data_IF_944567770243
#
_entry.id   IF_944567770243
#
_cell.length_a   1.000
_cell.length_b   1.000
_cell.length_c   1.000
_cell.angle_alpha   90.00
_cell.angle_beta   90.00
_cell.angle_gamma   90.00
#
_symmetry.space_group_name_H-M   'P 1'
#
loop_
_entity.id
_entity.type
_entity.pdbx_description
1 polymer ?
#
# COMPACT_ATOMS: atom_id res chain seq x y z
N UNK A 1 25.78 -8.36 -8.26
CA UNK A 1 25.91 -8.00 -9.57
C UNK A 1 25.28 -7.50 -10.94
N UNK A 2 24.21 -8.44 -10.98
CA UNK A 2 23.23 -7.94 -12.00
C UNK A 2 22.41 -6.44 -11.38
N UNK A 3 21.82 -6.53 -10.33
CA UNK A 3 21.23 -4.97 -10.22
C UNK A 3 22.34 -3.87 -10.15
N UNK A 4 23.47 -4.28 -10.18
CA UNK A 4 24.79 -2.84 -10.34
C UNK A 4 24.85 -3.07 -11.56
N UNK A 5 25.03 -3.69 -12.25
CA UNK A 5 24.95 -3.69 -14.14
C UNK A 5 23.62 -2.60 -14.33
N UNK A 6 22.13 -3.31 -13.70
CA UNK A 6 20.82 -2.33 -14.28
C UNK A 6 20.76 -0.88 -13.47
N UNK A 7 21.58 -0.50 -12.51
CA UNK A 7 21.84 0.99 -11.92
C UNK A 7 23.22 1.85 -12.61
N UNK A 8 24.21 1.00 -13.18
CA UNK A 8 25.00 1.49 -14.14
C UNK A 8 24.13 2.08 -15.50
N UNK A 9 23.10 0.89 -15.70
CA UNK A 9 22.78 1.52 -17.48
C UNK A 9 21.51 2.33 -17.38
N UNK A 10 21.24 2.59 -16.39
CA UNK A 10 20.07 3.52 -15.62
C UNK A 10 20.61 4.71 -15.36
N UNK A 11 21.67 4.79 -14.79
CA UNK A 11 22.47 6.06 -15.17
C UNK A 11 23.30 6.66 -15.91
N UNK A 12 23.60 5.97 -17.04
CA UNK A 12 23.95 6.44 -18.05
C UNK A 12 22.79 6.65 -19.39
N UNK A 13 21.79 6.26 -18.95
CA UNK A 13 20.61 6.43 -19.58
C UNK A 13 19.92 8.48 -19.02
N UNK A 14 20.25 8.60 -17.67
CA UNK A 14 20.37 9.99 -17.36
C UNK A 14 21.05 10.96 -17.53
N UNK A 15 22.35 10.17 -17.87
CA UNK A 15 23.32 11.50 -18.90
C UNK A 15 23.12 12.21 -19.91
N UNK A 16 22.30 10.90 -20.77
CA UNK A 16 22.14 11.41 -22.34
C UNK A 16 20.41 12.01 -22.30
N UNK A 17 19.84 11.80 -21.36
CA UNK A 17 18.18 12.25 -21.19
C UNK A 17 17.35 12.50 -19.99
N UNK A 18 16.50 13.52 -19.79
CA UNK A 18 15.64 13.36 -19.25
C UNK A 18 14.48 12.47 -18.96
N UNK A 19 14.51 11.90 -17.40
CA UNK A 19 13.77 11.09 -17.13
C UNK A 19 12.23 11.46 -17.08
N UNK A 20 10.89 10.86 -17.69
CA UNK A 20 9.76 10.94 -17.16
C UNK A 20 9.79 10.20 -15.92
N UNK A 21 9.10 10.65 -15.02
CA UNK A 21 8.31 9.62 -13.94
C UNK A 21 7.34 8.40 -14.43
N UNK A 22 6.33 8.62 -15.35
CA UNK A 22 5.46 7.93 -15.60
C UNK A 22 6.46 6.58 -16.52
N UNK A 23 7.32 7.28 -17.37
CA UNK A 23 7.97 5.86 -18.07
C UNK A 23 9.03 5.18 -17.43
N UNK A 24 9.78 5.87 -16.59
CA UNK A 24 10.82 5.54 -16.14
C UNK A 24 11.17 5.17 -14.62
N UNK A 25 10.15 5.14 -14.30
CA UNK A 25 9.65 4.63 -12.35
C UNK A 25 10.88 3.07 -11.82
N UNK A 26 11.26 2.56 -13.09
CA UNK A 26 12.26 1.07 -12.62
C UNK A 26 13.07 1.93 -12.70
N UNK A 27 13.86 2.80 -13.64
CA UNK A 27 14.77 3.10 -13.49
C UNK A 27 15.27 4.38 -12.38
N UNK A 28 14.35 5.42 -12.18
CA UNK A 28 14.11 6.13 -10.86
C UNK A 28 14.37 5.52 -9.53
N UNK A 29 13.91 4.31 -9.26
CA UNK A 29 13.90 3.55 -7.69
C UNK A 29 15.82 2.70 -7.87
N UNK A 30 15.85 2.62 -9.14
CA UNK A 30 16.89 1.99 -9.54
C UNK A 30 18.45 2.49 -9.16
N UNK A 31 18.29 4.17 -9.33
CA UNK A 31 19.18 5.41 -8.66
C UNK A 31 19.07 5.12 -7.10
N UNK A 32 18.25 4.76 -6.46
CA UNK A 32 17.73 5.00 -5.41
C UNK A 32 17.73 3.72 -4.41
N UNK A 33 18.78 2.66 -5.52
CA UNK A 33 18.87 1.08 -4.82
C UNK A 33 17.69 0.05 -4.44
N UNK A 34 16.62 0.40 -5.37
CA UNK A 34 15.37 -0.40 -5.43
C UNK A 34 15.04 -1.22 -6.58
N UNK A 35 15.02 -2.12 -6.40
CA UNK A 35 14.67 -3.06 -7.58
C UNK A 35 13.07 -3.27 -7.24
N UNK A 36 11.96 -2.53 -8.39
CA UNK A 36 10.75 -2.60 -8.65
C UNK A 36 10.36 -3.94 -9.46
N UNK A 37 9.66 -4.93 -8.47
CA UNK A 37 9.40 -6.10 -9.00
C UNK A 37 7.88 -5.76 -9.43
N UNK A 38 7.45 -6.09 -10.94
CA UNK A 38 6.09 -5.85 -11.42
C UNK A 38 6.37 -6.86 -12.39
N UNK A 39 5.66 -8.35 -12.01
CA UNK A 39 5.28 -9.71 -12.96
C UNK A 39 5.04 -9.13 -14.53
N UNK A 40 5.49 -9.79 -15.57
CA UNK A 40 5.17 -9.06 -16.72
C UNK A 40 4.70 -7.69 -16.98
N UNK A 41 5.34 -6.95 -16.27
CA UNK A 41 5.38 -5.08 -16.29
C UNK A 41 7.01 -4.52 -16.55
N UNK A 42 7.72 -5.35 -16.70
CA UNK A 42 9.55 -4.97 -16.19
C UNK A 42 9.26 -3.94 -17.60
N UNK A 43 10.52 -3.13 -17.80
CA UNK A 43 10.76 -2.69 -18.89
C UNK A 43 12.14 -3.62 -19.51
N UNK A 44 11.93 -3.35 -20.82
CA UNK A 44 12.78 -4.04 -21.67
C UNK A 44 14.50 -4.09 -20.78
N UNK A 45 15.08 -2.66 -20.75
CA UNK A 45 16.38 -2.48 -19.83
C UNK A 45 16.21 -3.90 -18.56
N UNK A 46 15.35 -4.10 -17.97
CA UNK A 46 15.76 -4.98 -16.77
C UNK A 46 15.31 -6.29 -16.75
N UNK A 47 14.27 -6.75 -18.41
CA UNK A 47 14.57 -7.81 -19.13
C UNK A 47 15.73 -8.33 -19.34
N UNK A 48 16.34 -7.22 -20.02
CA UNK A 48 17.67 -7.85 -20.71
C UNK A 48 18.94 -8.07 -20.29
N UNK A 49 18.78 -7.73 -18.54
CA UNK A 49 19.90 -7.71 -17.85
C UNK A 49 19.77 -9.04 -17.02
N UNK A 50 18.11 -8.82 -16.25
CA UNK A 50 17.80 -9.98 -15.36
C UNK A 50 17.27 -11.57 -15.86
N UNK A 51 17.07 -11.34 -17.03
CA UNK A 51 15.97 -12.61 -17.92
C UNK A 51 14.67 -12.04 -17.40
N UNK A 52 13.67 -12.49 -18.01
CA UNK A 52 12.40 -12.51 -17.24
C UNK A 52 12.10 -13.76 -16.48
N UNK A 53 12.42 -14.86 -16.58
CA UNK A 53 12.46 -16.18 -15.48
C UNK A 53 13.26 -15.59 -14.51
N UNK A 54 14.15 -15.22 -14.46
CA UNK A 54 14.69 -14.89 -13.04
C UNK A 54 13.63 -13.54 -12.23
N UNK A 55 13.32 -12.92 -13.15
CA UNK A 55 12.65 -11.62 -12.55
C UNK A 55 11.37 -12.35 -11.83
N UNK A 56 10.71 -13.65 -12.32
CA UNK A 56 9.50 -14.14 -11.64
C UNK A 56 10.01 -15.08 -11.01
N UNK A 57 11.34 -15.66 -11.06
CA UNK A 57 12.02 -16.11 -9.91
C UNK A 57 11.68 -15.93 -8.59
N UNK A 58 12.64 -14.64 -8.58
CA UNK A 58 12.87 -14.03 -7.45
C UNK A 58 11.48 -13.32 -6.84
N UNK A 59 10.55 -12.89 -7.79
CA UNK A 59 9.34 -12.49 -7.05
C UNK A 59 8.47 -13.48 -6.00
N UNK A 60 8.40 -15.03 -7.01
CA UNK A 60 7.61 -16.10 -6.40
C UNK A 60 8.68 -16.37 -4.78
N UNK A 61 10.02 -16.40 -4.95
CA UNK A 61 10.67 -16.36 -4.01
C UNK A 61 10.19 -15.60 -2.81
N UNK A 62 10.22 -14.12 -2.83
CA UNK A 62 9.86 -13.30 -1.64
C UNK A 62 8.46 -13.07 -1.00
N UNK A 63 7.61 -13.56 -2.67
CA UNK A 63 6.09 -13.61 -2.22
C UNK A 63 5.51 -14.70 -1.06
N UNK A 64 6.10 -15.89 -1.16
CA UNK A 64 6.46 -17.12 -0.76
C UNK A 64 6.55 -16.99 0.76
N UNK A 65 7.59 -16.31 0.91
CA UNK A 65 8.06 -15.32 2.60
C UNK A 65 7.06 -14.38 2.92
N UNK A 66 6.38 -13.97 2.32
CA UNK A 66 6.08 -12.41 2.73
C UNK A 66 4.32 -13.07 2.57
N UNK A 67 3.71 -13.78 2.09
CA UNK A 67 2.40 -14.23 1.70
C UNK A 67 1.68 -14.70 2.27
N UNK A 68 0.87 -15.59 3.05
CA UNK A 68 0.12 -16.51 3.64
C UNK A 68 -0.91 -16.98 2.71
N UNK A 69 -0.17 -17.55 1.31
CA UNK A 69 -1.51 -17.92 -0.03
C UNK A 69 -2.62 -18.67 0.49
N UNK A 70 -2.68 -19.24 1.76
CA UNK A 70 -3.96 -20.53 2.11
C UNK A 70 -4.62 -19.70 3.01
N UNK A 71 -4.37 -18.36 3.38
CA UNK A 71 -5.61 -17.44 3.70
C UNK A 71 -6.58 -16.95 2.53
N UNK A 72 -7.32 -17.51 2.38
CA UNK A 72 -8.45 -16.37 1.29
C UNK A 72 -9.81 -15.80 1.67
N UNK A 73 -9.92 -14.63 1.50
CA UNK A 73 -10.76 -14.09 1.90
C UNK A 73 -12.18 -14.26 0.76
N UNK A 74 -12.95 -15.43 0.85
CA UNK A 74 -13.93 -15.87 0.48
C UNK A 74 -14.95 -14.13 -0.55
N UNK A 75 -14.77 -13.81 -1.49
CA UNK A 75 -15.76 -12.76 -2.36
C UNK A 75 -17.00 -12.28 -1.50
N UNK A 76 -18.08 -13.54 -1.02
CA UNK A 76 -18.81 -13.41 -0.16
C UNK A 76 -19.25 -12.93 0.61
N UNK A 77 -17.94 -12.70 1.12
CA UNK A 77 -17.76 -11.99 2.83
C UNK A 77 -17.38 -10.80 2.68
N UNK A 78 -16.22 -10.58 1.62
CA UNK A 78 -16.19 -9.48 0.99
C UNK A 78 -17.37 -8.50 0.72
N UNK A 79 -18.13 -8.75 -0.59
CA UNK A 79 -19.03 -7.99 -0.90
C UNK A 79 -20.51 -7.71 0.45
N UNK A 80 -20.59 -9.02 1.94
CA UNK A 80 -21.73 -8.48 2.77
C UNK A 80 -21.17 -7.30 3.41
N UNK A 81 -19.44 -7.61 3.69
CA UNK A 81 -18.96 -6.47 4.29
C UNK A 81 -19.01 -5.09 4.00
N UNK A 82 -18.88 -5.22 2.34
CA UNK A 82 -19.32 -3.79 1.46
C UNK A 82 -20.35 -3.46 1.77
N UNK A 83 -21.33 -4.08 1.57
CA UNK A 83 -22.93 -3.70 1.62
C UNK A 83 -23.02 -3.09 2.58
N UNK A 84 -22.59 -3.48 3.92
CA UNK A 84 -22.87 -2.95 5.28
C UNK A 84 -22.30 -1.96 5.65
N UNK A 85 -21.23 -1.70 4.69
CA UNK A 85 -20.65 -0.39 4.97
C UNK A 85 -20.83 0.83 4.23
N UNK A 86 -21.14 0.27 2.96
CA UNK A 86 -22.54 1.20 2.22
C UNK A 86 -23.84 1.85 2.89
N UNK A 87 -24.35 0.52 3.74
CA UNK A 87 -25.67 0.73 4.27
C UNK A 87 -25.09 1.75 5.57
N UNK A 88 -24.62 1.58 6.22
CA UNK A 88 -23.62 2.29 7.36
C UNK A 88 -23.30 4.01 7.08
N UNK A 89 -22.64 4.57 5.41
CA UNK A 89 -22.68 5.59 5.26
C UNK A 89 -23.54 6.39 4.19
N UNK A 90 -24.68 5.80 3.83
CA UNK A 90 -25.78 6.05 3.25
C UNK A 90 -26.95 6.15 4.26
N UNK A 91 -26.36 5.76 5.31
CA UNK A 91 -27.65 5.93 6.72
C UNK A 91 -28.91 5.36 6.61
N UNK A 92 -28.64 4.27 5.62
CA UNK A 92 -30.11 3.16 5.12
C UNK A 92 -30.10 2.25 6.50
N UNK A 93 -29.22 2.20 7.10
CA UNK A 93 -28.88 1.18 8.88
C UNK A 93 -28.39 1.98 9.63
N UNK A 94 -29.07 1.50 11.02
CA UNK A 94 -28.91 2.60 12.10
C UNK A 94 -27.16 1.39 12.75
N UNK A 95 -25.97 1.91 13.28
CA UNK A 95 -24.90 1.20 13.59
C UNK A 95 -25.60 0.17 14.68
N UNK A 96 -26.32 0.10 15.53
CA UNK A 96 -26.60 -1.29 16.10
C UNK A 96 -27.31 -2.49 15.40
N UNK A 97 -28.08 -1.71 14.70
CA UNK A 97 -28.51 -3.20 13.48
C UNK A 97 -27.24 -3.12 12.38
N UNK A 98 -26.36 -2.56 12.21
CA UNK A 98 -25.22 -3.09 11.37
C UNK A 98 -24.05 -3.92 12.22
N UNK A 99 -24.25 -3.61 13.23
CA UNK A 99 -23.68 -4.60 14.51
C UNK A 99 -23.80 -4.99 14.42
N UNK A 100 -25.38 -5.81 15.15
CA UNK A 100 -25.31 -6.84 14.83
C UNK A 100 -25.89 -8.04 13.82
N UNK A 101 -25.80 -7.42 12.76
CA UNK A 101 -25.75 -7.92 11.36
C UNK A 101 -23.84 -8.73 11.41
N UNK A 102 -23.06 -7.82 11.53
CA UNK A 102 -21.71 -7.84 11.61
C UNK A 102 -21.51 -9.16 12.72
N UNK A 103 -22.30 -9.06 13.94
CA UNK A 103 -21.89 -9.99 14.70
C UNK A 103 -22.31 -11.58 14.32
N UNK A 104 -23.71 -11.59 13.31
CA UNK A 104 -24.19 -12.87 12.96
C UNK A 104 -23.96 -13.36 12.05
N UNK A 105 -22.76 -12.56 10.90
CA UNK A 105 -22.08 -13.08 9.77
C UNK A 105 -20.96 -13.45 10.67
N UNK A 106 -20.41 -13.05 11.81
CA UNK A 106 -19.06 -13.93 12.34
C UNK A 106 -19.18 -15.00 12.81
N UNK A 107 -20.32 -15.77 13.17
CA UNK A 107 -20.58 -17.49 13.50
C UNK A 107 -20.05 -18.30 12.13
N UNK A 108 -20.06 -18.01 10.91
CA UNK A 108 -19.77 -18.79 9.90
C UNK A 108 -18.34 -18.90 9.23
N UNK A 109 -17.51 -17.95 10.10
CA UNK A 109 -16.01 -17.59 9.71
C UNK A 109 -14.92 -18.48 10.40
N UNK A 110 -14.21 -18.24 10.15
CA UNK A 110 -12.72 -18.90 10.32
C UNK A 110 -12.37 -17.92 10.93
N UNK A 111 -11.36 -17.68 12.45
CA UNK A 111 -10.15 -16.91 13.07
C UNK A 111 -9.72 -15.81 12.98
N UNK A 112 -9.68 -15.57 11.92
CA UNK A 112 -8.85 -14.52 11.45
C UNK A 112 -9.92 -13.71 10.57
N UNK A 113 -10.88 -14.33 9.85
CA UNK A 113 -12.00 -13.32 9.58
C UNK A 113 -13.05 -12.42 10.49
N UNK A 114 -13.10 -13.50 11.34
CA UNK A 114 -13.62 -13.44 13.00
C UNK A 114 -12.88 -12.32 13.58
N UNK A 115 -11.31 -12.11 13.38
CA UNK A 115 -11.06 -11.02 14.50
C UNK A 115 -10.89 -9.81 13.71
N UNK A 116 -10.77 -9.77 11.95
CA UNK A 116 -11.32 -9.04 11.11
C UNK A 116 -12.43 -7.88 11.03
N UNK A 117 -13.56 -8.59 12.02
CA UNK A 117 -14.54 -8.34 11.82
C UNK A 117 -15.04 -7.59 13.82
N UNK A 118 -14.48 -8.13 14.25
CA UNK A 118 -14.29 -7.47 15.94
C UNK A 118 -14.01 -6.10 15.67
N UNK A 119 -12.09 -6.05 14.69
CA UNK A 119 -11.46 -4.71 14.60
C UNK A 119 -12.26 -4.09 14.03
N UNK A 120 -12.78 -4.03 13.13
CA UNK A 120 -14.04 -3.46 11.95
C UNK A 120 -15.25 -2.48 12.83
N UNK A 121 -15.74 -3.71 14.23
CA UNK A 121 -16.83 -3.25 14.71
C UNK A 121 -16.40 -2.26 16.00
N UNK A 122 -15.22 -2.83 16.24
CA UNK A 122 -14.52 -1.50 17.35
C UNK A 122 -13.94 -0.33 16.84
N UNK A 123 -13.83 -0.14 15.64
CA UNK A 123 -13.60 0.91 14.46
C UNK A 123 -15.15 1.67 14.48
N UNK A 124 -16.06 1.00 13.87
CA UNK A 124 -17.20 1.68 13.92
C UNK A 124 -18.08 2.37 14.90
N UNK A 125 -17.71 1.56 16.09
CA UNK A 125 -18.09 2.19 17.08
C UNK A 125 -17.00 3.58 17.69
N UNK A 126 -15.58 3.24 17.32
CA UNK A 126 -14.55 4.58 18.43
C UNK A 126 -14.60 5.74 17.09
N UNK A 127 -14.68 5.41 15.80
CA UNK A 127 -14.72 6.67 14.69
C UNK A 127 -15.48 7.50 14.99
N UNK A 128 -15.47 8.70 15.15
CA UNK A 128 -16.35 9.53 15.41
C UNK A 128 -17.14 9.83 13.70
N UNK A 129 -18.21 9.92 14.12
CA UNK A 129 -19.24 10.20 12.48
C UNK A 129 -19.47 11.94 12.27
N UNK A 130 -18.91 12.11 13.08
CA UNK A 130 -18.29 13.80 12.23
C UNK A 130 -17.68 13.54 11.30
N UNK A 131 -18.00 14.15 10.35
CA UNK A 131 -16.47 14.29 9.03
C UNK A 131 -15.52 14.89 9.54
N UNK A 132 -14.56 14.65 9.77
CA UNK A 132 -13.30 14.93 10.30
C UNK A 132 -13.42 16.46 9.47
N UNK A 133 -13.70 17.83 10.16
CA UNK A 133 -13.83 19.00 9.21
C UNK A 133 -12.36 18.83 8.85
N UNK A 134 -12.10 18.86 7.68
CA UNK A 134 -11.42 19.14 6.75
C UNK A 134 -11.00 21.03 7.22
N UNK A 135 -10.91 21.70 8.55
CA UNK A 135 -9.67 22.18 8.74
C UNK A 135 -9.17 21.77 7.65
N UNK A 136 -8.97 22.80 6.60
CA UNK A 136 -7.72 23.05 5.99
C UNK A 136 -6.39 22.91 6.65
N UNK A 137 -5.69 22.08 7.20
CA UNK A 137 -4.31 21.90 7.86
C UNK A 137 -3.65 23.12 6.77
N UNK A 138 -3.86 24.60 7.29
CA UNK A 138 -2.35 25.48 7.41
C UNK A 138 -1.55 24.58 7.77
N UNK A 139 -1.39 23.60 7.32
CA UNK A 139 -0.02 23.31 6.79
C UNK A 139 0.11 23.41 5.22
N UNK A 140 0.20 25.19 5.09
CA UNK A 140 1.15 25.43 4.95
C UNK A 140 2.26 24.59 4.77
N UNK A 141 2.91 23.95 3.99
CA UNK A 141 3.86 22.89 3.15
C UNK A 141 4.84 23.28 4.10
N UNK A 142 5.33 22.23 5.16
CA UNK A 142 6.55 22.36 6.00
C UNK A 142 7.28 22.44 5.52
N UNK A 143 8.47 23.56 5.20
CA UNK A 143 8.90 24.47 4.60
C UNK A 143 10.59 23.22 5.27
N UNK A 144 9.79 21.84 5.99
CA UNK A 144 11.00 20.64 6.38
C UNK A 144 10.51 19.63 5.21
N UNK A 145 9.42 19.46 4.53
CA UNK A 145 8.99 18.25 3.54
C UNK A 145 8.82 17.19 4.25
N UNK A 146 8.16 16.78 5.04
CA UNK A 146 7.89 15.81 5.51
C UNK A 146 6.98 15.08 5.11
N UNK A 147 7.53 13.52 4.45
CA UNK A 147 6.49 12.85 3.51
C UNK A 147 5.48 12.40 4.29
N UNK A 148 4.27 13.15 4.60
CA UNK A 148 2.74 12.21 5.37
C UNK A 148 1.94 11.35 4.43
N UNK A 149 2.25 9.66 4.15
CA UNK A 149 1.61 9.05 3.55
C UNK A 149 0.07 9.05 4.23
N UNK A 150 -1.14 8.92 3.72
CA UNK A 150 -2.71 8.47 3.87
C UNK A 150 -2.77 7.63 4.50
N UNK A 151 -1.84 6.23 4.99
CA UNK A 151 -2.00 5.36 5.97
C UNK A 151 -0.34 4.82 6.46
N UNK A 152 -0.60 4.65 7.67
CA UNK A 152 0.12 4.28 8.42
C UNK A 152 0.20 2.81 9.13
N UNK A 153 0.79 1.82 8.98
CA UNK A 153 0.92 0.11 9.70
C UNK A 153 1.97 0.22 10.20
N UNK A 154 1.39 -0.17 12.04
CA UNK A 154 2.65 -0.01 13.13
C UNK A 154 1.81 -0.95 13.79
N UNK A 155 2.89 -1.42 14.85
CA UNK A 155 3.17 -2.62 15.92
C UNK A 155 2.67 -2.04 17.02
N UNK A 156 1.42 -1.78 17.58
CA UNK A 156 1.10 -1.61 19.23
C UNK A 156 2.00 -2.76 20.33
N UNK A 157 2.84 -2.21 20.95
CA UNK A 157 2.76 -3.10 22.27
C UNK A 157 2.49 -1.87 23.64
N UNK A 158 1.25 -2.45 24.15
CA UNK A 158 0.75 -2.28 25.27
C UNK A 158 0.33 -0.39 24.84
N UNK A 159 0.57 0.41 25.32
CA UNK A 159 0.35 1.49 24.93
C UNK A 159 1.02 2.41 23.70
N UNK A 160 2.23 1.78 23.42
CA UNK A 160 3.03 3.05 22.33
C UNK A 160 3.05 2.39 20.93
N UNK A 161 3.20 2.98 20.42
CA UNK A 161 3.52 2.73 19.48
C UNK A 161 5.19 2.44 18.77
N UNK A 162 4.80 1.12 18.36
CA UNK A 162 6.49 0.81 17.65
C UNK A 162 6.71 1.56 16.60
N UNK A 163 7.92 1.80 15.38
CA UNK A 163 8.48 2.60 14.65
C UNK A 163 7.49 1.87 13.40
N UNK A 164 6.96 2.28 12.22
CA UNK A 164 6.20 2.54 11.07
C UNK A 164 6.72 1.11 10.44
N UNK A 165 5.75 0.40 10.51
CA UNK A 165 6.27 -1.58 9.56
C UNK A 165 5.55 -0.79 8.11
N UNK A 166 4.76 0.18 7.82
CA UNK A 166 4.37 -0.07 6.25
C UNK A 166 3.71 1.04 6.26
N UNK A 167 3.31 1.53 4.81
CA UNK A 167 2.60 2.83 4.15
C UNK A 167 1.62 2.72 3.29
N UNK A 168 0.75 3.47 3.45
CA UNK A 168 -0.43 3.53 2.20
C UNK A 168 -0.77 4.50 1.26
N UNK A 169 -0.93 4.76 0.16
CA UNK A 169 -1.81 5.63 -0.51
C UNK A 169 -3.06 5.58 -0.62
N UNK A 170 -4.37 6.53 -0.92
CA UNK A 170 -5.02 6.35 -1.72
C UNK A 170 -5.67 7.46 -2.58
N UNK A 171 -6.03 7.12 -3.57
CA UNK A 171 -6.48 7.77 -4.74
C UNK A 171 -8.09 7.56 -5.19
N UNK A 172 -8.87 8.64 -5.35
CA UNK A 172 -10.10 8.60 -6.08
C UNK A 172 -10.21 8.49 -7.42
N UNK A 173 -10.51 7.10 -7.92
CA UNK A 173 -10.42 7.19 -9.61
C UNK A 173 -11.47 8.52 -10.06
N UNK A 174 -10.95 8.81 -11.13
CA UNK A 174 -11.44 10.08 -11.85
C UNK A 174 -11.52 9.80 -13.42
N UNK A 175 -12.31 10.24 -14.15
CA UNK A 175 -12.77 10.01 -15.76
C UNK A 175 -11.59 10.02 -16.75
N UNK A 176 -10.65 10.68 -16.17
CA UNK A 176 -9.01 10.63 -16.76
C UNK A 176 -7.94 10.38 -15.69
N UNK A 177 -7.53 8.96 -15.59
CA UNK A 177 -6.27 8.57 -14.89
C UNK A 177 -5.00 9.65 -14.58
N UNK A 178 -4.82 10.02 -13.39
CA UNK A 178 -3.81 11.13 -13.67
C UNK A 178 -2.07 9.69 -13.16
N UNK A 179 -1.71 9.47 -14.22
CA UNK A 179 -0.60 8.77 -14.18
C UNK A 179 0.81 8.91 -13.24
N UNK A 180 0.68 10.60 -13.58
CA UNK A 180 1.41 10.95 -13.01
C UNK A 180 2.03 11.43 -11.52
N UNK A 181 0.63 11.52 -11.15
CA UNK A 181 0.45 11.65 -9.44
C UNK A 181 0.59 9.88 -9.38
N UNK A 182 -0.17 8.92 -9.68
CA UNK A 182 -0.09 8.14 -9.16
C UNK A 182 1.78 6.88 -8.53
N UNK A 183 2.25 7.47 -10.68
CA UNK A 183 3.70 6.89 -10.09
C UNK A 183 4.37 8.49 -9.08
N UNK A 184 4.19 9.23 -8.79
CA UNK A 184 4.69 9.89 -8.00
C UNK A 184 4.33 9.13 -6.36
N UNK A 185 3.17 9.13 -6.38
CA UNK A 185 2.92 8.23 -4.86
C UNK A 185 3.67 7.07 -5.01
N UNK A 186 3.56 6.12 -5.73
CA UNK A 186 4.60 4.94 -5.62
C UNK A 186 6.00 5.00 -5.08
N UNK A 187 6.50 6.42 -6.04
CA UNK A 187 7.75 6.85 -5.54
C UNK A 187 7.96 7.19 -3.88
N UNK A 188 6.69 7.91 -3.54
CA UNK A 188 6.98 8.07 -2.19
C UNK A 188 6.84 6.92 -1.18
N UNK A 189 5.82 6.34 -1.52
CA UNK A 189 6.05 4.49 -0.75
C UNK A 189 7.31 3.75 -1.19
N UNK A 190 7.66 3.91 -1.91
CA UNK A 190 9.30 3.45 -2.21
C UNK A 190 10.29 3.96 -1.17
N UNK A 191 10.02 5.27 -0.93
CA UNK A 191 11.60 5.88 -0.65
C UNK A 191 11.08 5.64 1.29
N UNK A 192 9.81 6.20 1.49
CA UNK A 192 9.07 5.80 3.18
C UNK A 192 9.47 4.15 3.56
N UNK A 193 9.32 3.29 2.70
CA UNK A 193 9.57 2.01 2.36
C UNK A 193 11.28 1.34 3.11
N UNK A 194 12.06 2.57 2.20
CA UNK A 194 13.24 2.17 2.21
C UNK A 194 14.26 2.64 3.47
N UNK A 195 13.68 3.97 3.72
CA UNK A 195 13.77 5.03 4.72
C UNK A 195 13.17 4.03 6.44
N UNK A 196 12.24 3.14 6.39
CA UNK A 196 11.94 2.19 7.26
C UNK A 196 12.68 1.20 7.66
N UNK A 197 13.10 0.28 6.62
CA UNK A 197 14.20 -0.21 6.46
C UNK A 197 15.58 0.02 7.08
N UNK A 198 15.85 0.54 6.33
CA UNK A 198 17.39 1.34 6.64
C UNK A 198 17.05 2.27 7.86
N UNK A 199 16.65 2.49 8.65
CA UNK A 199 16.55 3.42 9.87
C UNK A 199 16.03 2.55 11.01
N UNK A 200 14.85 1.79 10.81
CA UNK A 200 14.13 0.60 11.82
C UNK A 200 14.72 -0.76 11.92
N UNK A 201 15.42 -1.12 10.65
CA UNK A 201 15.74 -2.74 10.37
C UNK A 201 14.46 -3.55 10.48
N UNK A 202 14.17 -3.56 10.69
CA UNK A 202 13.05 -4.69 9.80
C UNK A 202 13.09 -5.25 8.76
N UNK A 203 13.15 -6.34 8.71
CA UNK A 203 13.40 -7.78 7.71
C UNK A 203 12.56 -7.33 6.36
N UNK A 204 11.43 -6.65 6.67
CA UNK A 204 10.33 -6.29 5.33
C UNK A 204 9.60 -4.93 5.79
N UNK A 205 8.87 -3.87 4.57
CA UNK A 205 7.84 -3.07 4.69
C UNK A 205 6.97 -3.26 3.84
N UNK A 206 5.58 -2.86 4.51
CA UNK A 206 4.86 -3.83 3.26
C UNK A 206 4.04 -2.28 3.21
N UNK A 207 3.78 -1.73 1.85
CA UNK A 207 3.65 -0.68 1.17
C UNK A 207 2.38 -1.15 0.23
N UNK A 208 0.78 -0.17 0.47
CA UNK A 208 -0.20 -0.46 -0.69
C UNK A 208 -0.69 0.80 -1.64
N UNK A 209 -1.04 0.57 -2.23
CA UNK A 209 -1.57 1.82 -2.96
C UNK A 209 -2.84 1.50 -3.44
N UNK A 210 -4.15 2.32 -3.63
CA UNK A 210 -4.84 1.63 -3.96
C UNK A 210 -5.73 3.22 -4.87
N UNK A 211 -6.02 2.94 -5.82
CA UNK A 211 -6.95 3.80 -6.65
C UNK A 211 -8.20 2.89 -7.01
N UNK A 212 -9.24 3.53 -6.79
CA UNK A 212 -10.32 3.40 -6.77
C UNK A 212 -12.07 4.37 -6.75
#
# INVERSE_FOLDING_TARGET
ELFTKFKQAATRTTINQLLFIESSIHELLSLSNILLLCTSQHIQLCVDIFSEDTLDELSKEILVECIDFKQDMCDDFCMKLTRFMNNADSKLQSKDDIEIDLLMLRRNLNPLQQSLLRDITAAMRKLPLIALRNKKSSVTSDESGDIRPDATISKMQQRDFEPSLGFGEVKKARSTTDNHSLCHDLLRLAALAKDTIDSNNPQAALTFQIYG
#
